data_IF_345356729878
#
_entry.id   IF_345356729878
#
_cell.length_a   1.000
_cell.length_b   1.000
_cell.length_c   1.000
_cell.angle_alpha   90.00
_cell.angle_beta   90.00
_cell.angle_gamma   90.00
#
_symmetry.space_group_name_H-M   'P 1'
#
loop_
_entity.id
_entity.type
_entity.pdbx_description
1 polymer ?
#
# COMPACT_ATOMS: atom_id res chain seq x y z
N UNK A 1 -4.46 11.42 10.30
CA UNK A 1 -3.56 10.89 10.24
C UNK A 1 -3.78 10.17 8.59
N UNK A 2 -3.21 9.82 7.44
CA UNK A 2 -3.18 9.80 6.22
C UNK A 2 -2.92 8.22 5.60
N UNK A 3 -3.06 7.24 4.34
CA UNK A 3 -2.89 5.96 4.13
C UNK A 3 -2.61 6.54 2.56
N UNK A 4 -2.16 6.19 1.84
CA UNK A 4 -1.39 6.28 0.80
C UNK A 4 -2.05 4.96 -0.18
N UNK A 5 -3.17 4.76 -0.74
CA UNK A 5 -3.08 3.39 -0.93
C UNK A 5 -3.28 3.34 -3.28
N UNK A 6 -1.73 2.59 -3.67
CA UNK A 6 -1.77 2.57 -5.04
C UNK A 6 -2.73 1.29 -5.50
N UNK A 7 -3.45 1.59 -6.23
CA UNK A 7 -3.93 -0.02 -6.89
C UNK A 7 -4.39 0.77 -8.04
N UNK A 8 -5.01 -0.08 -9.02
CA UNK A 8 -5.67 0.63 -10.28
C UNK A 8 -6.94 -0.63 -10.59
N UNK A 9 -7.15 -1.64 -9.61
CA UNK A 9 -8.79 -2.84 -9.36
C UNK A 9 -9.61 -1.23 -8.50
N UNK A 10 -11.01 -1.58 -9.14
CA UNK A 10 -11.91 -0.40 -9.01
C UNK A 10 -12.69 -0.94 -8.36
N UNK A 11 -12.86 -2.29 -7.31
CA UNK A 11 -13.54 -2.74 -6.51
C UNK A 11 -13.20 -2.76 -5.06
N UNK A 12 -12.04 -3.41 -4.82
CA UNK A 12 -10.84 -3.24 -3.57
C UNK A 12 -10.94 -1.53 -2.70
N UNK A 13 -10.70 -0.85 -3.34
CA UNK A 13 -10.94 0.76 -2.79
C UNK A 13 -12.32 0.95 -1.88
N UNK A 14 -13.65 0.55 -2.11
CA UNK A 14 -14.61 0.40 -1.81
C UNK A 14 -14.68 0.26 -0.46
N UNK A 15 -14.08 -1.15 0.17
CA UNK A 15 -14.24 -1.16 1.09
C UNK A 15 -13.09 -0.73 1.93
N UNK A 16 -11.64 -0.64 1.36
CA UNK A 16 -10.76 -0.02 1.83
C UNK A 16 -11.07 1.43 2.51
N UNK A 17 -12.16 2.33 1.92
CA UNK A 17 -12.09 3.46 2.08
C UNK A 17 -13.00 3.63 3.26
N UNK A 18 -14.02 2.58 2.98
CA UNK A 18 -15.02 2.43 4.11
C UNK A 18 -14.26 2.14 5.65
N UNK A 19 -13.24 0.94 5.45
CA UNK A 19 -12.60 0.83 6.57
C UNK A 19 -11.71 2.23 7.15
N UNK A 20 -11.14 2.72 6.21
CA UNK A 20 -10.40 3.73 6.61
C UNK A 20 -11.45 5.48 7.20
N UNK A 21 -12.99 5.33 7.06
CA UNK A 21 -13.54 6.21 7.37
C UNK A 21 -14.26 6.04 8.35
N UNK A 22 -14.45 4.81 8.92
CA UNK A 22 -14.28 4.34 10.37
C UNK A 22 -13.28 4.21 11.10
N UNK A 23 -12.74 4.03 10.62
CA UNK A 23 -10.85 4.50 11.97
C UNK A 23 -10.71 6.48 11.78
N UNK A 24 -11.34 7.08 10.96
CA UNK A 24 -10.74 8.68 11.01
C UNK A 24 -9.57 8.26 10.08
N UNK A 25 -9.25 7.88 8.96
CA UNK A 25 -7.93 7.75 8.30
C UNK A 25 -8.35 8.20 7.10
N UNK A 26 -7.60 9.32 6.61
CA UNK A 26 -8.22 9.51 4.97
C UNK A 26 -6.97 8.69 4.09
N UNK A 27 -7.51 8.20 3.38
CA UNK A 27 -7.32 7.10 1.92
C UNK A 27 -7.09 7.96 0.46
N UNK A 28 -5.81 8.01 0.36
CA UNK A 28 -5.69 8.46 -0.79
C UNK A 28 -5.24 7.54 -1.85
N UNK A 29 -6.28 7.24 -2.94
CA UNK A 29 -5.95 6.44 -3.74
C UNK A 29 -5.31 7.08 -4.98
N UNK A 30 -3.92 6.08 -5.22
CA UNK A 30 -3.43 6.51 -6.67
C UNK A 30 -2.41 5.35 -7.83
N UNK A 31 -2.91 5.86 -8.95
CA UNK A 31 -2.36 4.78 -10.25
C UNK A 31 -1.34 4.29 -10.45
N UNK A 32 -0.32 4.89 -9.89
CA UNK A 32 1.18 4.97 -10.36
C UNK A 32 2.27 5.17 -9.26
N UNK A 33 3.38 4.43 -9.44
CA UNK A 33 4.35 4.74 -8.24
C UNK A 33 5.09 6.39 -8.64
N UNK A 34 4.77 7.07 -9.37
CA UNK A 34 5.30 8.48 -9.15
C UNK A 34 4.20 9.35 -8.02
N UNK A 35 2.54 9.09 -8.66
CA UNK A 35 1.72 9.36 -7.55
C UNK A 35 1.80 9.04 -6.18
N UNK A 36 2.12 7.90 -5.87
CA UNK A 36 2.19 6.93 -5.00
C UNK A 36 3.88 8.19 -4.19
N UNK A 37 4.72 8.22 -4.48
CA UNK A 37 5.57 8.80 -4.34
C UNK A 37 4.86 10.33 -3.74
N UNK A 38 4.58 10.86 -4.75
CA UNK A 38 4.12 12.58 -4.44
C UNK A 38 2.94 13.13 -3.98
N UNK A 39 2.12 11.90 -3.74
CA UNK A 39 1.00 11.65 -2.63
C UNK A 39 1.30 11.50 -0.94
N UNK A 40 2.93 11.14 -0.78
CA UNK A 40 2.97 11.39 0.88
C UNK A 40 3.59 12.85 1.13
N UNK A 41 2.89 12.85 2.03
CA UNK A 41 3.31 14.26 3.05
C UNK A 41 3.35 13.62 4.36
N UNK A 42 3.41 14.81 5.34
CA UNK A 42 4.27 14.76 7.18
C UNK A 42 2.75 14.05 7.39
N UNK A 43 1.66 14.07 7.00
CA UNK A 43 0.53 13.16 7.84
C UNK A 43 0.39 11.78 7.44
N UNK A 44 0.99 11.22 6.38
CA UNK A 44 1.39 9.68 6.19
C UNK A 44 2.07 9.12 6.42
N UNK A 45 1.20 7.56 7.29
CA UNK A 45 1.99 6.78 8.09
C UNK A 45 2.00 5.88 7.39
N UNK A 46 1.38 5.25 6.34
CA UNK A 46 1.53 3.95 5.48
C UNK A 46 1.30 4.58 4.57
N UNK A 47 2.05 3.16 3.46
CA UNK A 47 1.63 3.16 2.12
C UNK A 47 1.25 2.05 1.96
N UNK A 48 0.08 1.41 1.19
CA UNK A 48 -0.57 -0.09 0.98
C UNK A 48 -0.34 0.07 -0.93
N UNK A 49 0.22 -1.14 -1.54
CA UNK A 49 0.57 -1.50 -2.92
C UNK A 49 0.09 -2.52 -2.93
N UNK A 50 -0.46 -2.56 -3.99
CA UNK A 50 -1.14 -3.70 -4.54
C UNK A 50 -0.59 -4.13 -5.91
N UNK A 51 0.22 -5.55 -5.87
CA UNK A 51 0.94 -6.00 -6.46
C UNK A 51 0.29 -6.32 -7.93
N UNK A 52 -0.75 -6.38 -8.36
CA UNK A 52 -1.01 -6.75 -9.69
C UNK A 52 -1.43 -5.36 -9.81
N UNK A 53 -1.53 -4.02 -9.43
CA UNK A 53 -1.63 -2.89 -10.19
C UNK A 53 -0.56 -2.76 -10.70
N UNK A 54 0.90 -2.88 -10.13
CA UNK A 54 2.19 -2.89 -10.97
C UNK A 54 2.87 -3.63 -11.41
N UNK A 55 3.89 -3.36 -12.44
CA UNK A 55 4.94 -4.45 -12.93
C UNK A 55 6.24 -4.29 -12.66
N UNK A 56 6.70 -2.44 -12.39
CA UNK A 56 7.77 -2.03 -11.57
C UNK A 56 8.25 -2.90 -10.65
N UNK A 57 9.62 -3.10 -10.14
CA UNK A 57 10.15 -3.27 -8.94
C UNK A 57 9.61 -2.68 -8.18
N UNK A 58 9.55 -3.14 -6.76
CA UNK A 58 9.27 -1.93 -5.47
C UNK A 58 10.32 -1.74 -4.88
N UNK A 59 11.74 -1.56 -5.58
CA UNK A 59 12.99 -1.34 -4.57
C UNK A 59 12.71 0.05 -4.98
N UNK A 60 12.72 1.10 -5.90
CA UNK A 60 12.73 2.45 -6.16
C UNK A 60 12.05 2.93 -5.70
N UNK A 61 10.60 2.59 -5.69
CA UNK A 61 9.61 3.12 -4.87
C UNK A 61 9.77 2.99 -3.55
N UNK A 62 10.28 1.97 -2.52
CA UNK A 62 10.59 2.36 -1.20
C UNK A 62 11.84 3.06 -0.56
N UNK A 63 12.57 2.85 -2.14
CA UNK A 63 13.50 3.86 -1.63
C UNK A 63 13.11 5.47 -1.95
N UNK A 64 12.51 5.81 -2.59
CA UNK A 64 11.88 6.93 -3.04
C UNK A 64 10.93 7.25 -1.69
N UNK A 65 10.31 6.37 -1.16
CA UNK A 65 9.19 7.00 0.06
C UNK A 65 9.70 6.95 1.38
N UNK A 66 11.05 6.12 1.61
CA UNK A 66 11.83 6.21 2.87
C UNK A 66 12.65 7.29 2.80
N UNK A 67 13.24 7.57 1.87
CA UNK A 67 13.95 9.09 1.81
C UNK A 67 13.32 10.06 2.08
N UNK A 68 11.85 10.33 1.79
CA UNK A 68 10.63 11.18 2.16
C UNK A 68 10.71 11.31 3.82
N UNK A 69 10.21 9.87 3.85
CA UNK A 69 9.65 9.34 5.42
C UNK A 69 10.24 8.19 6.14
N UNK A 70 11.08 8.29 6.71
CA UNK A 70 12.10 6.68 7.30
C UNK A 70 10.83 5.93 8.10
N UNK A 71 10.24 6.52 8.41
CA UNK A 71 8.94 5.64 9.56
C UNK A 71 7.45 5.35 8.87
N UNK A 72 7.80 5.11 7.23
CA UNK A 72 6.29 4.71 6.74
C UNK A 72 6.51 3.30 6.99
N UNK A 73 4.84 2.99 7.40
CA UNK A 73 4.67 1.59 7.27
C UNK A 73 4.45 1.34 5.92
N UNK A 74 5.09 0.18 5.04
CA UNK A 74 5.01 -0.29 3.56
C UNK A 74 4.53 -1.33 3.74
N UNK A 75 3.34 -1.63 2.99
CA UNK A 75 2.56 -2.77 2.82
C UNK A 75 2.44 -3.36 1.93
N UNK A 76 2.23 -4.11 0.92
CA UNK A 76 2.79 -4.57 -0.38
C UNK A 76 1.42 -5.97 -0.22
N UNK A 77 0.77 -6.11 -1.02
CA UNK A 77 -0.35 -7.51 -1.15
C UNK A 77 -0.40 -7.54 -2.81
N UNK A 78 -1.17 -8.97 -2.85
CA UNK A 78 -0.92 -9.81 -3.99
C UNK A 78 -1.35 -11.46 -3.99
N UNK A 79 -1.73 -11.60 -4.93
CA UNK A 79 -1.94 -13.42 -5.28
C UNK A 79 -0.89 -13.97 -4.11
N UNK A 80 -1.24 -15.44 -3.57
CA UNK A 80 -0.05 -16.07 -3.36
C UNK A 80 0.44 -16.99 -4.03
N UNK A 81 0.32 -16.95 -4.74
CA UNK A 81 0.85 -17.50 -6.28
C UNK A 81 1.93 -16.66 -7.06
N UNK A 82 2.22 -15.45 -6.53
CA UNK A 82 3.24 -14.54 -7.19
C UNK A 82 4.32 -14.46 -5.98
N UNK A 83 4.64 -15.60 -5.77
CA UNK A 83 5.88 -15.76 -4.75
C UNK A 83 6.77 -14.75 -4.96
N UNK A 84 7.43 -14.33 -6.22
CA UNK A 84 8.85 -13.90 -6.50
C UNK A 84 8.38 -12.55 -6.05
N UNK A 85 7.19 -11.65 -6.51
CA UNK A 85 6.59 -10.40 -6.50
C UNK A 85 6.89 -9.92 -5.19
N UNK A 86 6.04 -10.75 -4.14
CA UNK A 86 6.29 -11.03 -2.62
C UNK A 86 7.36 -10.69 -1.66
N UNK A 87 8.49 -11.79 -2.46
CA UNK A 87 9.86 -11.75 -1.99
C UNK A 87 10.62 -10.72 -2.54
N UNK A 88 10.44 -10.09 -3.68
CA UNK A 88 10.94 -8.76 -4.10
C UNK A 88 10.49 -7.67 -3.25
N UNK A 89 9.20 -7.62 -3.06
CA UNK A 89 8.30 -6.60 -2.18
C UNK A 89 8.94 -6.68 -0.70
N UNK A 90 9.09 -7.53 -0.21
CA UNK A 90 10.01 -8.20 1.14
C UNK A 90 11.56 -7.63 1.24
N UNK A 91 11.87 -7.58 0.15
CA UNK A 91 13.79 -7.43 0.07
C UNK A 91 13.59 -6.22 -0.26
N UNK A 92 12.65 -5.10 -0.77
CA UNK A 92 12.24 -3.63 -0.71
C UNK A 92 11.99 -2.90 0.43
N UNK A 93 11.53 -4.34 1.92
CA UNK A 93 11.12 -3.55 2.92
C UNK A 93 9.94 -3.72 2.72
N UNK A 94 9.26 -3.56 1.75
CA UNK A 94 7.62 -4.26 2.42
C UNK A 94 7.09 -5.23 3.24
N UNK A 95 5.97 -4.94 4.39
CA UNK A 95 6.06 -5.83 4.27
C UNK A 95 4.84 -6.45 3.69
N UNK A 96 4.68 -8.17 3.47
CA UNK A 96 3.45 -8.61 2.53
C UNK A 96 2.56 -9.24 3.41
N UNK A 97 1.70 -9.21 2.27
CA UNK A 97 0.50 -9.85 2.81
C UNK A 97 -0.73 -10.60 1.42
N UNK A 98 -0.96 -11.69 1.44
CA UNK A 98 -1.86 -12.04 0.42
C UNK A 98 -3.69 -11.26 0.78
N UNK A 99 -3.51 -11.75 -0.44
CA UNK A 99 -5.20 -10.68 -1.04
C UNK A 99 -6.59 -11.03 -0.08
N UNK A 100 -6.25 -12.43 0.33
CA UNK A 100 -7.24 -12.75 1.44
C UNK A 100 -6.60 -12.19 3.20
N UNK A 101 -5.47 -12.21 3.20
CA UNK A 101 -5.19 -11.48 4.46
C UNK A 101 -5.31 -10.05 4.55
N UNK A 102 -5.39 -8.97 3.38
CA UNK A 102 -5.80 -7.83 3.45
C UNK A 102 -7.24 -7.75 3.84
N UNK A 103 -7.83 -9.26 3.12
CA UNK A 103 -9.62 -9.14 2.82
C UNK A 103 -10.04 -9.35 4.45
N UNK A 104 -9.16 -9.90 5.24
CA UNK A 104 -9.52 -10.33 6.42
C UNK A 104 -9.37 -9.11 7.39
N UNK A 105 -8.29 -8.36 7.27
CA UNK A 105 -7.41 -7.65 8.43
C UNK A 105 -8.03 -6.12 7.46
N UNK A 106 -8.86 -5.63 6.95
CA UNK A 106 -8.86 -4.62 6.20
C UNK A 106 -9.18 -3.45 6.85
N UNK A 107 -9.96 -3.49 8.31
CA UNK A 107 -9.48 -2.54 9.18
C UNK A 107 -8.38 -2.18 9.86
N UNK A 108 -7.34 -3.41 9.77
CA UNK A 108 -5.89 -3.34 10.71
C UNK A 108 -5.05 -2.66 9.63
N UNK A 109 -5.30 -2.91 8.29
CA UNK A 109 -4.70 -2.55 6.82
C UNK A 109 -4.73 -0.77 6.70
N UNK A 110 -6.06 -0.43 6.74
CA UNK A 110 -6.59 0.81 6.13
C UNK A 110 -7.41 1.58 7.25
N UNK A 111 -8.10 1.20 8.18
CA UNK A 111 -8.49 1.83 9.60
C UNK A 111 -7.91 2.22 10.64
N UNK A 112 -6.65 1.40 10.49
CA UNK A 112 -5.63 2.46 12.21
C UNK A 112 -4.28 2.56 11.82
#
# INVERSE_FOLDING_TARGET
MKIVYFTRDLLFPSKAQHAARMGGVTLQLVGSPQQCADAVDDDTHRVVVDLGSTSEPLADLAAALLAKKPELDLIAYGPHVQTDRLADAKSAGFRTMSNGQVHSGMNVVFGE
#
